data_IF_812089849620
#
_entry.id   IF_812089849620
#
_cell.length_a   1.000
_cell.length_b   1.000
_cell.length_c   1.000
_cell.angle_alpha   90.00
_cell.angle_beta   90.00
_cell.angle_gamma   90.00
#
_symmetry.space_group_name_H-M   'P 1'
#
loop_
_entity.id
_entity.type
_entity.pdbx_description
1 polymer ?
#
# COMPACT_ATOMS: atom_id res chain seq x y z
N UNK A 1 -0.24 -6.04 -14.09
CA UNK A 1 -0.45 -7.12 -13.66
C UNK A 1 -0.89 -6.60 -12.21
N UNK A 2 -0.45 -6.11 -11.21
CA UNK A 2 -0.81 -6.10 -9.79
C UNK A 2 -2.08 -5.06 -9.62
N UNK A 3 -2.62 -4.16 -10.34
CA UNK A 3 -4.27 -3.63 -10.99
C UNK A 3 -5.19 -4.30 -10.90
N UNK A 4 -5.13 -5.24 -12.11
CA UNK A 4 -5.53 -6.13 -12.50
C UNK A 4 -5.84 -7.15 -11.52
N UNK A 5 -4.97 -7.43 -10.66
CA UNK A 5 -5.45 -8.58 -9.28
C UNK A 5 -5.89 -8.16 -8.72
N UNK A 6 -5.92 -6.46 -8.00
CA UNK A 6 -6.68 -5.75 -7.20
C UNK A 6 -7.76 -5.40 -7.91
N UNK A 7 -8.39 -5.46 -9.01
CA UNK A 7 -9.84 -5.74 -9.48
C UNK A 7 -10.09 -6.41 -9.29
N UNK A 8 -9.60 -7.74 -9.47
CA UNK A 8 -9.72 -9.03 -9.83
C UNK A 8 -10.63 -9.41 -8.40
N UNK A 9 -9.46 -9.29 -7.33
CA UNK A 9 -9.83 -10.08 -6.13
C UNK A 9 -11.10 -9.68 -5.34
N UNK A 10 -11.70 -8.00 -5.92
CA UNK A 10 -13.25 -7.81 -4.88
C UNK A 10 -14.45 -7.54 -6.02
N UNK A 11 -13.99 -7.19 -7.25
CA UNK A 11 -14.82 -7.06 -8.56
C UNK A 11 -15.16 -5.54 -8.69
N UNK A 12 -16.60 -5.17 -8.46
CA UNK A 12 -16.75 -4.18 -8.46
C UNK A 12 -16.00 -3.02 -7.20
N UNK A 13 -15.05 -2.00 -7.31
CA UNK A 13 -15.16 -0.73 -6.45
C UNK A 13 -16.48 -0.63 -5.81
N UNK A 14 -16.47 0.17 -4.26
CA UNK A 14 -17.65 1.21 -4.11
C UNK A 14 -17.45 2.67 -4.60
N UNK A 15 -18.77 2.89 -5.22
CA UNK A 15 -19.19 4.48 -5.72
C UNK A 15 -19.30 5.21 -4.37
N UNK A 16 -18.85 6.15 -4.64
CA UNK A 16 -19.09 7.46 -3.49
C UNK A 16 -18.47 7.54 -2.29
N UNK A 17 -17.97 6.22 -1.88
CA UNK A 17 -16.58 6.02 -1.09
C UNK A 17 -15.65 7.03 -0.79
N UNK A 18 -15.41 7.88 0.46
CA UNK A 18 -14.29 8.91 0.33
C UNK A 18 -13.39 8.59 1.48
N UNK A 19 -11.81 7.78 1.09
CA UNK A 19 -11.48 7.59 1.75
C UNK A 19 -9.95 8.94 1.47
N UNK A 20 -9.41 8.97 2.58
CA UNK A 20 -8.40 10.98 2.38
C UNK A 20 -7.12 9.89 1.59
N UNK A 21 -6.56 9.92 0.45
CA UNK A 21 -5.63 9.68 -0.02
C UNK A 21 -4.56 11.09 0.32
N UNK A 22 -3.51 10.66 0.47
CA UNK A 22 -2.43 11.87 0.09
C UNK A 22 -1.59 12.34 -0.94
N UNK A 23 -2.13 12.41 -1.77
CA UNK A 23 -2.20 13.57 -3.27
C UNK A 23 -0.72 14.03 -2.95
N UNK A 24 -0.88 15.06 -2.01
CA UNK A 24 0.01 16.80 -1.86
C UNK A 24 1.58 15.66 -1.67
N UNK A 25 1.16 14.33 -1.05
CA UNK A 25 2.44 13.51 -0.85
C UNK A 25 2.88 12.85 -2.43
N UNK A 26 2.26 12.24 -3.02
CA UNK A 26 2.85 11.73 -4.48
C UNK A 26 3.37 13.33 -5.07
N UNK A 27 2.46 14.23 -5.27
CA UNK A 27 2.97 15.52 -6.56
C UNK A 27 4.30 15.65 -5.68
N UNK A 28 4.73 16.05 -4.39
CA UNK A 28 6.06 16.20 -3.87
C UNK A 28 7.46 15.05 -3.74
N UNK A 29 7.01 13.82 -4.57
CA UNK A 29 7.86 13.22 -4.38
C UNK A 29 7.87 12.68 -6.41
N UNK A 30 7.00 13.14 -6.75
CA UNK A 30 7.24 13.72 -8.56
C UNK A 30 8.55 14.84 -8.59
N UNK A 31 8.74 15.76 -7.69
CA UNK A 31 9.45 16.42 -7.90
C UNK A 31 10.58 16.19 -7.31
N UNK A 32 10.77 15.04 -6.64
CA UNK A 32 11.92 14.36 -5.97
C UNK A 32 13.04 13.97 -6.59
N UNK A 33 14.71 13.75 -6.08
CA UNK A 33 15.13 13.10 -6.62
C UNK A 33 15.00 11.23 -7.11
N UNK A 34 15.58 10.78 -7.58
CA UNK A 34 15.37 9.33 -8.35
C UNK A 34 15.36 8.42 -7.15
N UNK A 35 16.45 8.40 -6.32
CA UNK A 35 16.67 7.85 -4.73
C UNK A 35 15.47 7.81 -4.33
N UNK A 36 15.25 9.19 -3.75
CA UNK A 36 13.72 9.65 -2.93
C UNK A 36 12.78 8.74 -3.73
N UNK A 37 12.41 8.73 -4.99
CA UNK A 37 11.50 8.21 -5.55
C UNK A 37 11.55 6.69 -5.44
N UNK A 38 12.71 5.92 -5.71
CA UNK A 38 12.68 4.51 -5.75
C UNK A 38 12.30 3.89 -3.71
N UNK A 39 13.37 4.87 -2.78
CA UNK A 39 12.65 4.57 -1.29
C UNK A 39 11.40 4.76 -0.78
N UNK A 40 10.43 6.01 -1.76
CA UNK A 40 9.32 5.87 -0.96
C UNK A 40 8.43 5.12 -2.00
N UNK A 41 8.58 4.56 -3.08
CA UNK A 41 8.10 3.61 -3.84
C UNK A 41 8.11 1.99 -2.85
N UNK A 42 9.63 1.38 -2.43
CA UNK A 42 9.47 0.78 -1.76
C UNK A 42 8.89 0.44 -0.18
N UNK A 43 9.24 2.02 0.24
CA UNK A 43 7.87 2.13 1.69
C UNK A 43 6.59 1.74 1.59
N UNK A 44 6.03 2.42 0.23
CA UNK A 44 4.54 2.71 0.12
C UNK A 44 4.15 0.77 -0.43
N UNK A 45 5.24 0.23 -0.88
CA UNK A 45 4.94 -1.24 -1.39
C UNK A 45 5.00 -2.12 -0.16
N UNK A 46 5.79 -1.83 1.18
CA UNK A 46 5.43 -2.92 1.92
C UNK A 46 4.52 -2.06 2.92
N UNK A 47 4.18 -1.25 2.78
CA UNK A 47 2.80 -0.51 3.37
C UNK A 47 1.69 -1.44 3.14
N UNK A 48 1.90 -1.27 1.44
CA UNK A 48 0.67 -1.96 1.18
C UNK A 48 0.45 -3.26 1.03
N UNK A 49 1.87 -4.16 0.85
CA UNK A 49 1.95 -5.24 1.44
C UNK A 49 1.58 -5.36 3.05
N UNK A 50 1.86 -5.13 3.98
CA UNK A 50 1.51 -5.54 5.37
C UNK A 50 -0.16 -5.01 5.77
N UNK A 51 -0.58 -4.15 4.97
CA UNK A 51 -2.08 -3.76 5.20
C UNK A 51 -3.18 -4.92 4.63
N UNK A 52 -2.59 -5.36 3.38
CA UNK A 52 -3.01 -6.67 2.57
C UNK A 52 -3.07 -7.77 3.22
N UNK A 53 -1.54 -8.41 4.16
CA UNK A 53 -1.35 -9.29 4.22
C UNK A 53 -2.03 -9.19 6.10
N UNK A 54 -3.84 -9.42 5.74
CA UNK A 54 -4.33 -9.48 7.16
C UNK A 54 -5.62 -10.53 6.82
N UNK A 55 -5.24 -11.75 6.21
CA UNK A 55 -6.04 -12.49 5.98
C UNK A 55 -7.33 -13.21 7.17
N UNK A 56 -6.88 -13.18 8.11
CA UNK A 56 -7.56 -13.34 9.41
C UNK A 56 -8.42 -12.11 9.45
N UNK A 57 -8.66 -10.98 8.84
CA UNK A 57 -9.60 -9.77 8.79
C UNK A 57 -10.07 -9.89 7.96
N UNK A 58 -10.00 -10.78 7.20
CA UNK A 58 -11.36 -11.10 5.39
C UNK A 58 -12.46 -11.33 5.69
N UNK A 59 -12.71 -11.87 6.64
CA UNK A 59 -13.85 -12.43 6.85
C UNK A 59 -15.19 -12.27 6.24
N UNK A 60 -15.10 -10.39 6.35
CA UNK A 60 -16.24 -9.54 5.89
C UNK A 60 -16.23 -9.90 4.27
N UNK A 61 -15.16 -9.52 3.99
CA UNK A 61 -15.22 -9.91 2.45
C UNK A 61 -15.46 -10.64 1.34
N UNK A 62 -15.84 -11.00 0.07
CA UNK A 62 -15.88 -11.98 -0.69
C UNK A 62 -14.69 -12.00 -1.60
N UNK A 63 -13.69 -11.74 -1.16
CA UNK A 63 -12.64 -11.37 -2.10
C UNK A 63 -12.04 -13.01 -1.78
N UNK A 64 -11.31 -12.96 -3.79
CA UNK A 64 -11.01 -14.18 -4.14
C UNK A 64 -9.11 -14.44 -3.38
N UNK A 65 -9.14 -15.46 -2.03
CA UNK A 65 -8.11 -15.24 -1.10
C UNK A 65 -6.53 -15.35 -1.84
N UNK A 66 -7.15 -16.46 -3.40
CA UNK A 66 -5.41 -16.74 -3.95
C UNK A 66 -5.15 -15.67 -5.11
N UNK A 67 -6.21 -14.69 -4.72
CA UNK A 67 -5.61 -13.33 -5.80
C UNK A 67 -5.11 -12.49 -5.11
N UNK A 68 -5.35 -12.28 -4.17
CA UNK A 68 -4.85 -11.60 -2.82
C UNK A 68 -3.78 -12.03 -2.54
N UNK A 69 -3.01 -13.46 -2.26
CA UNK A 69 -2.04 -13.91 -2.23
C UNK A 69 -1.01 -13.82 -3.80
N UNK A 70 -1.56 -13.78 -4.64
CA UNK A 70 -0.85 -13.63 -5.74
C UNK A 70 -0.57 -12.06 -6.00
N UNK A 71 -1.22 -11.33 -5.76
CA UNK A 71 -1.35 -9.60 -5.32
C UNK A 71 0.51 -9.41 -4.70
N UNK A 72 0.21 -10.25 -3.09
CA UNK A 72 1.15 -9.82 -2.39
C UNK A 72 2.43 -10.66 -2.75
N UNK A 73 2.21 -11.36 -3.59
CA UNK A 73 3.53 -12.14 -4.25
C UNK A 73 4.43 -11.05 -5.41
N UNK A 74 3.16 -10.46 -6.26
CA UNK A 74 3.52 -9.62 -6.79
C UNK A 74 4.70 -8.18 -6.45
N UNK A 75 3.60 -7.89 -5.44
CA UNK A 75 4.23 -6.98 -4.78
C UNK A 75 5.58 -7.36 -3.88
N UNK A 76 5.44 -8.36 -3.04
CA UNK A 76 7.12 -8.49 -2.64
C UNK A 76 8.03 -8.56 -3.55
N UNK A 77 8.04 -8.93 -4.29
CA UNK A 77 8.95 -9.17 -5.91
C UNK A 77 9.30 -8.02 -6.08
N UNK A 78 8.34 -7.25 -6.02
CA UNK A 78 8.71 -5.98 -6.95
C UNK A 78 9.51 -4.45 -6.36
N UNK A 79 8.76 -4.91 -4.48
CA UNK A 79 9.48 -4.33 -2.84
C UNK A 79 11.05 -4.41 -3.51
N UNK A 80 11.04 -6.44 -3.63
CA UNK A 80 12.62 -6.81 -3.38
C UNK A 80 13.58 -6.38 -4.14
N UNK A 81 13.27 -6.32 -5.28
CA UNK A 81 14.05 -5.91 -6.55
C UNK A 81 14.47 -4.31 -6.04
N UNK A 82 13.59 -3.61 -5.63
CA UNK A 82 13.65 -2.35 -5.70
C UNK A 82 14.32 -1.85 -4.45
N UNK A 83 14.57 -2.64 -3.47
CA UNK A 83 15.39 -2.75 -1.99
C UNK A 83 16.45 -3.14 -2.71
N UNK A 84 17.32 -3.76 -3.22
CA UNK A 84 18.70 -4.10 -4.11
C UNK A 84 19.12 -2.78 -5.01
N UNK A 85 18.01 -2.01 -5.14
CA UNK A 85 18.57 -0.25 -5.38
C UNK A 85 19.02 0.30 -4.57
N UNK A 86 18.14 0.21 -3.01
CA UNK A 86 17.85 1.29 -2.17
C UNK A 86 19.57 1.09 -1.36
N UNK A 87 19.84 -0.26 -1.72
CA UNK A 87 20.85 -0.71 -1.06
C UNK A 87 22.28 0.17 -1.10
N UNK A 88 21.89 0.25 -2.41
CA UNK A 88 23.15 1.09 -3.41
C UNK A 88 23.21 2.62 -2.99
N UNK A 89 21.89 3.38 -2.49
CA UNK A 89 22.16 4.34 -2.19
C UNK A 89 23.06 4.94 -0.75
N UNK A 90 23.30 6.04 -0.83
CA UNK A 90 23.50 7.19 0.62
C UNK A 90 23.51 6.87 1.76
N UNK A 91 22.90 6.24 3.62
CA UNK A 91 22.24 6.43 4.18
C UNK A 91 22.24 7.97 4.28
N UNK A 92 20.62 8.25 4.03
CA UNK A 92 19.89 9.77 4.30
C UNK A 92 18.99 9.72 5.46
N UNK A 93 19.09 11.01 6.06
CA UNK A 93 18.47 11.39 6.90
C UNK A 93 16.72 10.91 7.30
N UNK A 94 16.33 10.52 7.82
CA UNK A 94 14.83 10.25 8.04
C UNK A 94 13.98 11.07 7.23
N UNK A 95 13.45 11.02 5.72
CA UNK A 95 13.25 12.25 5.25
C UNK A 95 11.23 12.19 5.46
N UNK A 96 11.53 13.55 5.13
CA UNK A 96 9.89 14.14 5.77
C UNK A 96 8.49 13.21 5.06
N UNK A 97 8.96 12.70 3.68
CA UNK A 97 8.30 11.37 3.15
C UNK A 97 7.51 10.38 3.87
N UNK A 98 8.93 9.80 4.14
CA UNK A 98 8.73 8.71 5.22
C UNK A 98 7.62 8.67 5.89
N UNK A 99 7.87 9.87 7.18
CA UNK A 99 6.76 9.74 8.01
C UNK A 99 5.50 10.27 7.53
N UNK A 100 5.15 11.17 6.67
CA UNK A 100 4.28 10.98 5.44
C UNK A 100 3.08 9.88 5.25
N UNK A 101 3.97 9.30 4.63
CA UNK A 101 3.34 8.04 3.97
C UNK A 101 2.73 6.76 5.41
N UNK A 102 4.02 6.75 6.72
CA UNK A 102 3.66 6.07 7.59
C UNK A 102 2.46 6.67 8.08
N UNK A 103 2.79 7.70 8.06
CA UNK A 103 1.13 8.17 9.11
C UNK A 103 -0.30 7.81 7.96
N UNK A 104 -0.25 7.60 7.17
CA UNK A 104 -0.90 7.99 5.98
C UNK A 104 -1.72 5.99 6.43
N UNK A 105 -0.68 5.19 6.29
CA UNK A 105 -1.78 4.14 6.73
C UNK A 105 -1.78 4.10 7.77
N UNK A 106 -1.13 4.11 8.78
CA UNK A 106 -2.12 4.23 10.50
C UNK A 106 -3.03 4.87 9.98
N UNK A 107 -3.16 5.81 9.23
CA UNK A 107 -4.76 6.08 9.53
C UNK A 107 -5.30 4.91 8.84
N UNK A 108 -5.20 4.28 7.66
CA UNK A 108 -5.90 3.28 7.29
C UNK A 108 -6.20 2.75 8.12
N UNK A 109 -5.11 1.55 8.67
CA UNK A 109 -5.23 0.43 9.67
C UNK A 109 -6.13 0.77 10.83
N UNK A 110 -6.22 2.19 11.26
CA UNK A 110 -6.61 2.68 12.41
C UNK A 110 -8.90 2.28 12.19
N UNK A 111 -8.81 3.26 10.88
CA UNK A 111 -9.91 2.84 10.07
C UNK A 111 -10.59 1.41 9.94
N UNK A 112 -10.01 0.72 9.55
CA UNK A 112 -10.46 -0.82 9.43
C UNK A 112 -10.92 -1.17 10.94
N UNK A 113 -10.09 -0.76 12.09
CA UNK A 113 -9.77 -1.71 13.26
C UNK A 113 -11.09 -1.07 13.96
N UNK A 114 -11.08 0.48 13.68
CA UNK A 114 -12.88 1.12 14.02
C UNK A 114 -14.00 0.83 13.39
N UNK A 115 -13.75 0.11 12.11
CA UNK A 115 -15.31 -0.24 11.59
C UNK A 115 -14.99 -1.70 11.49
N UNK A 116 -13.95 -2.91 12.51
CA UNK A 116 -14.23 -3.32 12.46
C UNK A 116 -14.20 -4.90 11.94
N UNK A 117 -13.30 -4.35 10.93
CA UNK A 117 -12.70 -5.19 9.67
C UNK A 117 -14.14 -5.51 9.09
N UNK A 118 -15.42 -4.61 8.88
CA UNK A 118 -16.54 -4.79 8.02
C UNK A 118 -15.91 -4.80 6.28
N UNK A 119 -16.54 -5.33 5.77
CA UNK A 119 -16.48 -5.42 4.13
C UNK A 119 -16.34 -3.65 3.66
N UNK A 120 -17.65 -3.08 4.10
CA UNK A 120 -17.32 -1.52 3.57
C UNK A 120 -15.89 -0.74 4.17
N UNK A 121 -15.02 -1.14 4.90
CA UNK A 121 -13.95 -0.60 5.95
C UNK A 121 -13.08 -1.26 4.30
N UNK A 122 -12.62 -2.44 4.18
CA UNK A 122 -11.80 -3.19 3.26
C UNK A 122 -12.11 -2.49 1.98
N UNK A 123 -13.48 -2.12 1.40
CA UNK A 123 -13.95 -1.74 0.70
C UNK A 123 -13.58 -0.09 0.12
#
# INVERSE_FOLDING_TARGET
>A
ESLSLLKDMGGKYPEGTKVSFPGRLYNMIDNAKVEDQVKFLVLTLDHIIRLMDAREHMNSVQWNLQTVEHFLAVLNRQSSDLKECVARYQPSHKESYEKKINRHFKILKKNLKKKEYSAQAWE
#
